data_IF_075768461359
#
_entry.id   IF_075768461359
#
_cell.length_a   1.000
_cell.length_b   1.000
_cell.length_c   1.000
_cell.angle_alpha   90.00
_cell.angle_beta   90.00
_cell.angle_gamma   90.00
#
_symmetry.space_group_name_H-M   'P 1'
#
loop_
_entity.id
_entity.type
_entity.pdbx_description
1 polymer ?
#
# COMPACT_ATOMS: atom_id res chain seq x y z
N UNK A 1 21.60 -18.04 16.26
CA UNK A 1 20.20 -18.14 17.50
C UNK A 1 19.33 -16.97 16.89
N UNK A 2 18.32 -17.60 15.85
CA UNK A 2 17.84 -16.58 15.54
C UNK A 2 16.26 -16.59 16.34
N UNK A 3 16.20 -14.87 16.28
CA UNK A 3 14.70 -14.53 17.11
C UNK A 3 13.68 -15.64 16.87
N UNK A 4 12.77 -15.95 17.58
CA UNK A 4 11.61 -16.93 16.97
C UNK A 4 10.31 -15.78 16.97
N UNK A 5 9.40 -16.41 15.99
CA UNK A 5 8.06 -15.69 15.85
C UNK A 5 7.41 -15.15 17.47
N UNK A 6 7.83 -16.46 18.82
CA UNK A 6 6.92 -16.66 20.04
C UNK A 6 7.75 -15.66 20.90
N UNK A 7 9.36 -15.48 20.26
CA UNK A 7 9.99 -14.34 20.94
C UNK A 7 9.97 -12.94 20.98
N UNK A 8 9.41 -12.72 20.14
CA UNK A 8 8.23 -11.33 19.40
C UNK A 8 7.33 -10.90 20.28
N UNK A 9 6.32 -12.08 20.62
CA UNK A 9 5.26 -11.68 21.06
C UNK A 9 5.18 -11.53 22.54
N UNK A 10 6.09 -12.20 22.98
CA UNK A 10 6.60 -12.26 24.55
C UNK A 10 7.11 -11.28 25.14
N UNK A 11 8.27 -10.12 24.00
CA UNK A 11 9.10 -9.26 24.30
C UNK A 11 8.17 -8.28 24.97
N UNK A 12 8.68 -7.51 26.17
CA UNK A 12 8.39 -6.68 27.22
C UNK A 12 9.22 -5.20 26.78
N UNK A 13 8.84 -4.52 26.66
CA UNK A 13 10.11 -2.79 26.55
C UNK A 13 9.78 -2.22 27.74
N UNK A 14 10.83 -1.72 28.46
CA UNK A 14 10.86 -1.18 29.16
C UNK A 14 10.66 0.69 29.04
N UNK A 15 8.98 0.94 30.11
CA UNK A 15 8.90 2.54 29.67
C UNK A 15 10.03 3.60 29.80
N UNK A 16 10.77 4.20 28.97
CA UNK A 16 11.34 5.14 29.55
C UNK A 16 10.35 6.85 29.32
N UNK A 17 10.28 7.13 30.86
CA UNK A 17 9.54 8.12 31.11
C UNK A 17 10.33 9.48 30.83
N UNK A 18 11.74 9.60 30.83
CA UNK A 18 12.76 10.88 31.16
C UNK A 18 13.38 11.32 29.96
N UNK A 19 12.73 10.67 28.89
CA UNK A 19 13.52 10.98 27.60
C UNK A 19 12.24 10.59 26.52
N UNK A 20 12.69 11.47 25.72
CA UNK A 20 11.68 11.11 24.13
C UNK A 20 11.68 9.48 23.92
N UNK A 21 11.06 8.61 24.03
CA UNK A 21 10.66 7.41 23.80
C UNK A 21 10.02 7.23 22.57
N UNK A 22 10.03 6.00 21.75
CA UNK A 22 9.35 5.77 20.98
C UNK A 22 7.77 5.25 21.16
N UNK A 23 6.34 5.67 20.21
CA UNK A 23 5.11 5.38 20.65
C UNK A 23 5.24 4.26 21.21
N UNK A 24 3.99 3.64 21.90
CA UNK A 24 3.68 2.34 22.23
C UNK A 24 3.01 1.23 21.39
N UNK A 25 2.44 2.68 20.66
CA UNK A 25 1.16 1.62 19.90
C UNK A 25 1.85 1.44 18.32
N UNK A 26 2.88 2.32 17.71
CA UNK A 26 3.36 2.34 16.80
C UNK A 26 4.37 1.03 16.69
N UNK A 27 4.66 1.15 18.43
CA UNK A 27 5.96 -0.52 18.01
C UNK A 27 5.26 -1.47 18.38
N UNK A 28 4.14 -1.37 18.84
CA UNK A 28 3.24 -2.72 19.33
C UNK A 28 2.56 -2.82 17.62
N UNK A 29 2.19 -2.36 16.42
CA UNK A 29 1.90 -2.68 15.26
C UNK A 29 3.08 -2.86 14.78
N UNK A 30 4.32 -2.42 15.17
CA UNK A 30 5.47 -2.76 14.31
C UNK A 30 5.64 -4.23 14.73
N UNK A 31 5.69 -4.55 15.58
CA UNK A 31 5.80 -6.03 16.16
C UNK A 31 5.36 -7.18 15.44
N UNK A 32 3.54 -6.81 15.13
CA UNK A 32 2.44 -7.52 14.90
C UNK A 32 3.08 -7.63 13.40
N UNK A 33 3.25 -6.96 12.53
CA UNK A 33 4.21 -6.91 11.07
C UNK A 33 4.99 -7.83 11.04
N UNK A 34 5.67 -7.80 11.93
CA UNK A 34 7.50 -8.65 12.01
C UNK A 34 7.00 -9.91 12.14
N UNK A 35 5.80 -10.49 13.30
CA UNK A 35 5.49 -11.16 13.90
C UNK A 35 4.89 -12.19 12.23
N UNK A 36 4.16 -12.03 11.40
CA UNK A 36 3.52 -12.52 10.43
C UNK A 36 4.67 -12.39 9.17
N UNK A 37 5.58 -11.64 8.73
CA UNK A 37 6.79 -11.60 7.99
C UNK A 37 7.67 -12.33 8.74
N UNK A 38 8.16 -13.00 9.44
CA UNK A 38 8.94 -13.74 10.06
C UNK A 38 8.20 -15.11 10.03
N UNK A 39 7.14 -15.18 10.34
CA UNK A 39 6.57 -16.65 10.41
C UNK A 39 6.08 -16.70 8.64
N UNK A 40 6.58 -16.49 7.65
CA UNK A 40 6.33 -16.66 6.20
C UNK A 40 7.83 -16.68 6.27
N UNK A 41 8.79 -16.26 6.27
CA UNK A 41 9.80 -16.22 5.73
C UNK A 41 10.40 -17.84 6.70
N UNK A 42 10.07 -18.15 8.35
CA UNK A 42 10.13 -19.46 8.46
C UNK A 42 10.26 -20.35 7.57
N UNK A 43 8.10 -20.48 7.08
CA UNK A 43 7.76 -20.94 6.56
C UNK A 43 8.16 -21.89 5.22
N UNK A 44 8.83 -20.15 4.51
CA UNK A 44 9.08 -20.27 3.30
C UNK A 44 10.82 -21.13 2.96
N UNK A 45 11.55 -21.39 4.06
CA UNK A 45 12.93 -22.02 4.15
C UNK A 45 12.07 -23.07 4.38
N UNK A 46 11.08 -23.88 5.72
CA UNK A 46 11.03 -25.08 5.36
C UNK A 46 10.40 -25.95 4.05
N UNK A 47 9.60 -24.77 3.34
CA UNK A 47 9.08 -25.22 2.48
C UNK A 47 10.15 -25.69 1.35
N UNK A 48 11.62 -24.47 1.09
CA UNK A 48 12.61 -24.53 0.06
C UNK A 48 13.25 -25.83 0.84
N UNK A 49 13.65 -26.20 2.23
CA UNK A 49 14.55 -27.23 2.40
C UNK A 49 13.92 -28.65 1.95
N UNK A 50 12.58 -28.75 2.29
CA UNK A 50 11.78 -30.14 1.68
C UNK A 50 11.75 -30.11 0.24
N UNK A 51 12.06 -28.79 -0.67
CA UNK A 51 12.25 -28.86 -2.29
C UNK A 51 13.63 -29.55 -2.43
N UNK A 52 14.56 -28.67 -1.65
CA UNK A 52 16.25 -29.62 -1.36
C UNK A 52 16.04 -30.49 -1.25
N UNK A 53 15.91 -31.56 0.04
CA UNK A 53 15.57 -32.83 -0.12
C UNK A 53 14.55 -33.76 -0.50
N UNK A 54 13.97 -33.53 -1.65
CA UNK A 54 13.34 -34.07 -2.53
C UNK A 54 13.93 -33.96 -3.75
N UNK A 55 14.49 -33.13 -4.10
CA UNK A 55 15.07 -32.77 -5.33
C UNK A 55 16.82 -33.70 -5.38
N UNK A 56 17.36 -33.57 -3.68
CA UNK A 56 18.22 -34.67 -3.50
C UNK A 56 17.97 -35.94 -3.64
N UNK A 57 16.59 -36.47 -3.39
CA UNK A 57 16.06 -37.53 -3.30
C UNK A 57 15.58 -38.50 -4.53
N UNK A 58 15.52 -37.39 -5.45
CA UNK A 58 14.61 -37.65 -6.78
C UNK A 58 16.28 -37.63 -7.77
N UNK A 59 17.35 -36.83 -7.21
CA UNK A 59 18.92 -37.25 -7.67
C UNK A 59 19.32 -38.32 -7.53
N UNK A 60 19.00 -39.45 -8.90
CA UNK A 60 19.56 -40.61 -9.03
C UNK A 60 21.24 -40.48 -8.20
N UNK A 61 21.88 -41.50 -7.30
CA UNK A 61 22.75 -41.43 -6.74
C UNK A 61 23.69 -41.68 -8.10
N UNK A 62 24.61 -40.02 -8.17
CA UNK A 62 26.08 -40.01 -8.81
C UNK A 62 26.58 -40.79 -7.55
N UNK A 63 27.08 -41.90 -7.84
CA UNK A 63 28.15 -42.41 -7.03
C UNK A 63 29.52 -41.37 -7.38
N UNK A 64 30.10 -41.04 -5.82
CA UNK A 64 31.42 -40.82 -5.67
C UNK A 64 31.79 -42.10 -5.83
N UNK A 65 32.66 -42.32 -6.99
CA UNK A 65 33.53 -43.59 -7.76
C UNK A 65 34.79 -43.78 -6.74
N UNK A 66 34.81 -44.57 -5.58
CA UNK A 66 36.09 -45.29 -5.27
C UNK A 66 36.62 -45.42 -6.29
N UNK A 67 38.53 -44.76 -5.98
CA UNK A 67 39.42 -45.09 -6.75
C UNK A 67 39.88 -46.42 -6.67
N UNK A 68 39.47 -47.30 -7.53
CA UNK A 68 40.45 -48.59 -8.01
C UNK A 68 40.23 -49.15 -9.42
N UNK A 69 41.66 -49.26 -9.26
CA UNK A 69 41.93 -49.40 -11.21
C UNK A 69 41.31 -50.61 -12.08
N UNK A 70 40.72 -50.74 -13.10
CA UNK A 70 40.38 -51.45 -14.04
C UNK A 70 40.24 -51.07 -15.56
N UNK A 71 41.17 -51.76 -15.96
CA UNK A 71 41.26 -51.19 -17.54
C UNK A 71 40.37 -51.46 -18.65
N UNK A 72 40.75 -51.28 -19.47
CA UNK A 72 39.82 -51.50 -21.02
C UNK A 72 38.66 -52.13 -21.09
N UNK A 73 37.80 -51.38 -21.50
CA UNK A 73 36.58 -52.36 -23.33
C UNK A 73 36.08 -50.75 -24.00
N UNK A 74 36.89 -51.09 -25.35
CA UNK A 74 36.97 -50.05 -26.19
C UNK A 74 35.75 -49.53 -26.80
N UNK A 75 35.38 -48.36 -27.00
CA UNK A 75 34.65 -47.36 -27.60
C UNK A 75 33.18 -48.93 -28.80
N UNK A 76 32.06 -47.59 -28.60
CA UNK A 76 32.07 -47.35 -30.22
C UNK A 76 31.47 -45.63 -30.34
N UNK A 77 32.44 -45.05 -31.47
CA UNK A 77 32.15 -43.48 -31.92
C UNK A 77 30.70 -44.03 -31.69
N UNK A 78 29.96 -43.22 -31.10
CA UNK A 78 28.53 -43.05 -31.75
C UNK A 78 28.62 -41.50 -32.84
N UNK A 79 28.05 -42.07 -33.64
CA UNK A 79 28.22 -40.85 -34.77
C UNK A 79 28.31 -39.40 -34.36
N UNK A 80 28.86 -38.18 -34.71
CA UNK A 80 28.93 -37.27 -34.70
C UNK A 80 27.58 -36.32 -35.11
N UNK A 81 27.06 -37.44 -35.88
CA UNK A 81 25.78 -36.78 -36.25
C UNK A 81 24.51 -36.72 -35.82
N UNK A 82 24.42 -37.91 -34.24
CA UNK A 82 23.30 -37.72 -33.36
C UNK A 82 23.36 -36.46 -32.47
N UNK A 83 24.61 -36.20 -31.90
CA UNK A 83 25.05 -35.21 -31.09
C UNK A 83 25.04 -33.94 -31.99
N UNK A 84 25.25 -33.30 -32.82
CA UNK A 84 24.54 -32.69 -33.67
C UNK A 84 23.34 -32.13 -33.76
N UNK A 85 22.18 -33.40 -34.29
CA UNK A 85 20.95 -33.32 -34.27
C UNK A 85 20.76 -33.01 -32.92
N UNK A 86 21.10 -33.90 -31.68
CA UNK A 86 20.39 -33.63 -30.35
C UNK A 86 21.10 -31.78 -30.20
N UNK A 87 22.11 -31.21 -30.32
CA UNK A 87 22.11 -29.59 -30.08
C UNK A 87 21.23 -29.16 -31.31
N UNK A 88 21.17 -29.33 -32.39
CA UNK A 88 20.21 -28.46 -33.06
C UNK A 88 18.63 -28.91 -32.85
N UNK A 89 18.24 -29.46 -32.00
CA UNK A 89 16.93 -29.89 -31.60
C UNK A 89 16.80 -28.69 -30.43
N UNK A 90 18.09 -28.71 -29.32
CA UNK A 90 18.08 -27.78 -28.04
C UNK A 90 18.31 -26.77 -28.48
N UNK A 91 18.72 -26.21 -29.42
CA UNK A 91 18.72 -24.74 -29.85
C UNK A 91 17.19 -24.25 -29.90
N UNK A 92 16.64 -24.88 -30.74
CA UNK A 92 15.25 -25.01 -31.22
C UNK A 92 14.44 -24.51 -30.34
N UNK A 93 14.38 -25.81 -29.68
CA UNK A 93 13.82 -25.34 -28.07
C UNK A 93 14.00 -24.30 -27.21
N UNK A 94 15.14 -24.11 -27.39
CA UNK A 94 15.58 -22.57 -26.56
C UNK A 94 14.93 -21.49 -27.20
N UNK A 95 15.09 -21.41 -28.33
CA UNK A 95 14.32 -20.25 -29.46
C UNK A 95 12.99 -20.08 -28.88
N UNK A 96 12.56 -21.30 -29.23
CA UNK A 96 10.98 -21.76 -28.63
C UNK A 96 10.72 -20.98 -27.53
N UNK A 97 11.09 -21.50 -26.00
CA UNK A 97 11.04 -20.81 -25.12
C UNK A 97 11.34 -19.43 -24.96
N UNK A 98 11.80 -18.82 -25.28
CA UNK A 98 12.50 -17.33 -25.39
C UNK A 98 11.43 -16.80 -26.21
N UNK A 99 10.99 -17.34 -27.37
CA UNK A 99 9.80 -16.70 -28.17
C UNK A 99 8.64 -16.48 -27.20
N UNK A 100 8.38 -17.58 -26.41
CA UNK A 100 7.25 -17.60 -25.80
C UNK A 100 7.28 -16.83 -24.31
N UNK A 101 8.79 -16.30 -23.60
CA UNK A 101 8.41 -15.51 -22.50
C UNK A 101 8.82 -14.24 -23.23
N UNK A 102 9.00 -14.17 -24.21
CA UNK A 102 8.75 -12.66 -25.11
C UNK A 102 7.54 -11.96 -24.79
N UNK A 103 6.85 -13.33 -25.31
CA UNK A 103 5.38 -12.40 -25.79
C UNK A 103 4.32 -13.15 -24.29
N UNK A 104 4.94 -13.65 -23.41
CA UNK A 104 4.55 -13.56 -22.10
C UNK A 104 4.64 -12.40 -21.41
N UNK A 105 6.18 -11.90 -21.64
CA UNK A 105 6.62 -10.37 -21.48
C UNK A 105 5.48 -9.13 -21.77
N UNK A 106 5.18 -9.21 -22.60
CA UNK A 106 4.61 -8.30 -23.90
C UNK A 106 3.33 -8.52 -23.11
N UNK A 107 2.36 -9.85 -22.74
CA UNK A 107 0.90 -9.89 -22.77
C UNK A 107 0.91 -9.34 -20.94
N UNK A 108 1.90 -9.67 -20.14
CA UNK A 108 1.94 -9.03 -18.80
C UNK A 108 2.46 -7.33 -18.87
N UNK A 109 3.11 -6.95 -19.57
CA UNK A 109 3.51 -5.39 -19.48
C UNK A 109 1.83 -4.89 -20.33
N UNK A 110 1.48 -5.25 -21.04
CA UNK A 110 0.34 -4.33 -21.51
C UNK A 110 -1.09 -4.66 -20.91
N UNK A 111 -1.12 -6.34 -20.14
CA UNK A 111 -2.20 -5.76 -18.73
C UNK A 111 -1.76 -5.28 -17.19
N UNK A 112 -0.64 -5.15 -17.51
CA UNK A 112 0.13 -4.03 -16.24
C UNK A 112 -0.20 -2.32 -16.75
N UNK A 113 -0.26 -2.05 -18.15
CA UNK A 113 -0.05 -0.69 -18.21
C UNK A 113 -1.75 -0.31 -18.33
N UNK A 114 -2.66 -1.42 -18.60
CA UNK A 114 -4.18 -1.06 -18.67
C UNK A 114 -4.32 -1.28 -17.12
N UNK A 115 -3.95 -1.49 -16.68
CA UNK A 115 -4.15 -1.49 -15.11
C UNK A 115 -3.87 0.12 -14.32
N UNK A 116 -2.61 0.01 -14.84
CA UNK A 116 -2.57 0.99 -14.20
C UNK A 116 -2.83 2.30 -14.95
N UNK A 117 -3.19 2.54 -16.07
CA UNK A 117 -4.34 3.49 -16.82
C UNK A 117 -5.84 3.69 -16.44
N UNK A 118 -6.43 2.30 -15.84
CA UNK A 118 -7.27 2.33 -15.01
C UNK A 118 -7.51 2.58 -13.63
N UNK A 119 -6.16 2.58 -12.63
CA UNK A 119 -6.71 2.74 -11.42
C UNK A 119 -5.97 4.53 -11.50
N UNK A 120 -5.11 4.70 -12.51
CA UNK A 120 -4.88 6.48 -12.72
C UNK A 120 -6.13 7.06 -13.20
N UNK A 121 -7.05 6.98 -14.19
CA UNK A 121 -8.02 7.39 -14.72
C UNK A 121 -9.14 7.24 -13.18
N UNK A 122 -9.10 6.00 -12.44
CA UNK A 122 -10.32 5.57 -11.70
C UNK A 122 -10.21 6.93 -10.38
N UNK A 123 -8.69 7.25 -10.21
CA UNK A 123 -8.01 7.89 -9.05
C UNK A 123 -8.45 9.25 -9.53
N UNK A 124 -8.05 9.89 -11.07
CA UNK A 124 -8.20 11.14 -11.33
C UNK A 124 -9.95 11.35 -11.10
N UNK A 125 -11.27 10.53 -11.88
CA UNK A 125 -12.75 10.59 -11.56
C UNK A 125 -12.46 10.88 -9.71
N UNK A 126 -12.35 10.18 -9.18
CA UNK A 126 -12.45 10.53 -7.75
C UNK A 126 -12.47 11.59 -7.06
N UNK A 127 -10.59 12.25 -7.56
CA UNK A 127 -10.30 13.74 -7.43
C UNK A 127 -10.89 14.81 -7.74
N UNK A 128 -11.88 14.80 -9.10
CA UNK A 128 -12.55 15.49 -9.51
C UNK A 128 -13.93 15.55 -9.02
N UNK A 129 -14.62 14.51 -8.64
CA UNK A 129 -15.59 14.44 -7.85
C UNK A 129 -15.63 14.95 -6.58
N UNK A 130 -14.26 14.37 -5.96
CA UNK A 130 -14.45 15.20 -4.39
C UNK A 130 -13.62 16.66 -4.81
N UNK A 131 -13.04 17.08 -5.39
CA UNK A 131 -13.18 19.08 -5.91
C UNK A 131 -14.61 19.34 -6.27
N UNK A 132 -15.12 18.90 -6.78
CA UNK A 132 -16.46 19.60 -7.31
C UNK A 132 -17.18 19.86 -5.98
N UNK A 133 -17.41 18.51 -5.59
CA UNK A 133 -18.06 18.36 -4.14
C UNK A 133 -17.61 19.47 -3.58
N UNK A 134 -16.48 19.70 -2.66
CA UNK A 134 -16.00 20.99 -1.87
C UNK A 134 -15.99 21.92 -2.32
N UNK A 135 -16.05 22.43 -3.96
CA UNK A 135 -16.45 23.69 -4.31
C UNK A 135 -17.31 24.19 -3.86
N UNK A 136 -18.71 23.07 -4.06
CA UNK A 136 -19.90 23.39 -3.56
C UNK A 136 -20.61 23.66 -2.42
N UNK A 137 -19.90 22.71 -1.72
CA UNK A 137 -20.18 22.58 0.02
C UNK A 137 -19.74 24.62 0.36
N UNK A 138 -18.07 24.66 -0.68
CA UNK A 138 -17.74 26.55 -0.42
C UNK A 138 -18.64 27.13 -0.69
N UNK A 139 -19.26 27.38 -1.68
CA UNK A 139 -19.96 28.03 -2.14
C UNK A 139 -20.92 27.96 -1.61
N UNK A 140 -21.70 26.82 -0.93
CA UNK A 140 -22.94 26.80 -0.06
C UNK A 140 -22.39 27.61 1.43
N UNK A 141 -21.18 27.43 2.14
CA UNK A 141 -21.11 28.01 3.08
C UNK A 141 -20.35 29.33 3.09
N UNK A 142 -20.10 30.24 1.70
CA UNK A 142 -19.92 31.30 1.69
C UNK A 142 -21.27 32.11 1.38
N UNK A 143 -22.43 31.55 1.01
CA UNK A 143 -23.84 32.37 0.91
C UNK A 143 -24.38 32.09 2.14
N UNK A 144 -24.44 30.77 2.89
CA UNK A 144 -25.06 30.97 4.14
C UNK A 144 -23.99 31.86 4.87
N UNK A 145 -22.50 32.13 5.01
CA UNK A 145 -21.67 33.89 6.13
C UNK A 145 -22.65 34.65 5.41
N UNK A 146 -22.77 35.15 3.90
CA UNK A 146 -23.33 36.50 3.66
C UNK A 146 -24.56 36.67 4.14
N UNK A 147 -25.42 35.76 4.30
CA UNK A 147 -27.02 35.80 4.89
C UNK A 147 -26.81 35.69 6.28
N UNK A 148 -25.85 35.02 6.78
CA UNK A 148 -25.96 35.58 8.69
C UNK A 148 -25.13 37.21 8.82
N UNK A 149 -24.37 37.41 7.84
CA UNK A 149 -23.52 39.34 8.12
C UNK A 149 -24.83 39.72 7.59
N UNK A 150 -25.56 39.31 6.89
CA UNK A 150 -26.88 40.18 6.51
C UNK A 150 -28.01 40.36 7.81
N UNK A 151 -28.23 39.23 8.01
CA UNK A 151 -29.03 38.83 9.21
C UNK A 151 -28.67 39.73 10.25
N UNK A 152 -27.61 39.84 10.89
CA UNK A 152 -26.68 40.61 11.54
C UNK A 152 -27.00 41.90 11.37
N UNK A 153 -26.58 42.92 10.73
CA UNK A 153 -26.75 44.06 10.51
C UNK A 153 -27.78 44.80 10.39
N UNK A 154 -28.92 43.69 9.69
CA UNK A 154 -30.66 43.91 10.30
C UNK A 154 -30.76 43.70 11.42
N UNK A 155 -30.86 43.07 12.32
CA UNK A 155 -30.62 43.01 13.56
C UNK A 155 -30.35 44.12 14.65
N UNK A 156 -28.97 44.16 14.29
CA UNK A 156 -28.35 45.50 15.01
C UNK A 156 -28.85 46.50 14.51
N UNK A 157 -29.57 46.99 13.37
CA UNK A 157 -29.94 48.35 12.98
C UNK A 157 -31.71 48.08 13.35
N UNK A 158 -32.19 47.19 13.33
CA UNK A 158 -33.53 47.06 14.28
C UNK A 158 -33.15 47.31 15.44
N UNK A 159 -32.91 46.38 16.35
CA UNK A 159 -31.97 46.83 17.87
C UNK A 159 -32.15 48.57 18.23
N UNK A 160 -31.10 49.19 17.64
CA UNK A 160 -30.92 50.28 17.61
C UNK A 160 -32.29 51.21 16.94
N UNK A 161 -33.11 50.97 16.46
CA UNK A 161 -34.11 51.46 15.49
C UNK A 161 -35.23 51.76 16.94
N UNK A 162 -35.55 50.02 17.23
CA UNK A 162 -35.94 50.26 18.86
C UNK A 162 -35.60 50.97 20.05
N UNK A 163 -34.63 51.00 20.27
CA UNK A 163 -33.99 51.64 21.41
C UNK A 163 -33.81 53.31 21.19
N UNK A 164 -33.86 53.70 19.63
CA UNK A 164 -33.89 55.24 19.90
C UNK A 164 -35.64 55.22 19.87
N UNK A 165 -36.28 54.53 19.58
CA UNK A 165 -37.82 54.80 19.65
C UNK A 165 -38.16 54.86 21.16
N UNK A 166 -37.46 54.04 21.78
CA UNK A 166 -37.88 54.12 23.53
C UNK A 166 -37.10 55.35 24.26
N UNK A 167 -36.10 55.68 23.75
CA UNK A 167 -35.35 56.94 24.60
C UNK A 167 -36.16 58.15 23.75
N UNK A 168 -37.25 58.16 22.04
CA UNK A 168 -37.68 59.01 22.17
C UNK A 168 -39.31 59.44 22.97
N UNK A 169 -39.52 58.23 23.45
CA UNK A 169 -40.62 58.28 24.11
C UNK A 169 -40.87 58.54 25.50
N UNK A 170 -39.35 58.14 26.46
CA UNK A 170 -39.14 58.36 27.63
C UNK A 170 -38.97 60.06 27.49
N UNK A 171 -38.39 60.80 26.25
CA UNK A 171 -37.94 61.96 26.34
C UNK A 171 -39.20 63.09 26.05
N UNK A 172 -40.69 62.50 25.90
CA UNK A 172 -41.61 62.89 25.33
C UNK A 172 -42.47 62.81 27.16
N UNK A 173 -42.11 61.30 27.53
CA UNK A 173 -42.79 61.57 28.87
C UNK A 173 -42.43 62.78 29.68
N UNK A 174 -40.91 62.46 29.79
CA UNK A 174 -40.43 63.64 30.63
C UNK A 174 -40.89 65.03 30.39
N UNK A 175 -40.71 65.82 28.72
CA UNK A 175 -41.38 66.82 28.47
C UNK A 175 -43.15 67.12 28.56
N UNK A 176 -43.83 65.95 29.18
CA UNK A 176 -45.36 66.28 29.42
C UNK A 176 -45.03 66.53 30.95
N UNK A 177 -44.80 66.11 31.47
CA UNK A 177 -44.12 65.95 32.94
C UNK A 177 -44.06 67.61 33.49
N UNK A 178 -42.51 68.10 32.67
CA UNK A 178 -42.37 69.53 32.88
C UNK A 178 -43.20 70.60 32.38
N UNK A 179 -44.22 70.12 31.85
CA UNK A 179 -45.22 71.37 31.10
C UNK A 179 -46.78 71.31 31.93
N UNK A 180 -47.03 70.13 32.90
CA UNK A 180 -47.76 70.07 33.76
C UNK A 180 -47.91 71.12 35.05
#
# INVERSE_FOLDING_TARGET
>A
MAITPEDLITKSFKIVTEESGYDRNEVDDFLDELVVELRALYSDRDALERQVEQLSANAPDSPAAAVAPAQSSAAPAAAPQDAAALLAMAQKVHDDYVAQGEKAKAELIEEAEKKADAMVSEAQQQREEVLSRLTDEKEELEIAVEALRGFESRYRSKLLQHLDAQVQELKNLKSIEASA
#
